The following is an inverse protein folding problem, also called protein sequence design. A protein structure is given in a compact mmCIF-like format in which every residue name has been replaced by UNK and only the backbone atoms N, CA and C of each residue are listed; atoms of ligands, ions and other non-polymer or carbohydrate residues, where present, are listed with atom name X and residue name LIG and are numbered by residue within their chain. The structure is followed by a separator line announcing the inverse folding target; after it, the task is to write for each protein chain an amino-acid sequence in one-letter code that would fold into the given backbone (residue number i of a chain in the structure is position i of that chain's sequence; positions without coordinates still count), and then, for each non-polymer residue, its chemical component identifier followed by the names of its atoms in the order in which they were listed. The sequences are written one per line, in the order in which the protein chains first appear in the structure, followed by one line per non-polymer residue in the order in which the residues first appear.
data_IF_807332863685
#
_entry.id   IF_807332863685
#
_cell.length_a   1.000
_cell.length_b   1.000
_cell.length_c   1.000
_cell.angle_alpha   90.00
_cell.angle_beta   90.00
_cell.angle_gamma   90.00
#
_symmetry.space_group_name_H-M   'P 1'
#
loop_
_entity.id
_entity.type
_entity.pdbx_description
1 polymer ?
#
# COMPACT_ATOMS: atom_id res chain seq x y z
N UNK A 1 -6.80 6.41 -1.48
CA UNK A 1 -6.20 5.70 -0.60
C UNK A 1 -5.51 4.19 -0.47
N UNK A 2 -4.32 3.95 0.32
CA UNK A 2 -4.51 2.58 -0.02
C UNK A 2 -5.16 1.66 0.75
N UNK A 3 -5.42 0.85 0.66
CA UNK A 3 -6.07 -0.78 1.45
C UNK A 3 -5.45 -1.90 1.11
N UNK A 4 -5.02 -2.64 1.95
CA UNK A 4 -5.36 -2.25 3.41
C UNK A 4 -4.06 -1.05 3.62
N UNK A 5 -4.04 -0.96 4.49
CA UNK A 5 -3.46 0.44 4.87
C UNK A 5 -2.38 -0.06 5.58
N UNK A 6 -0.85 0.65 5.68
CA UNK A 6 0.22 0.23 5.38
C UNK A 6 0.68 0.90 7.33
N UNK A 7 0.79 -0.30 7.76
CA UNK A 7 0.75 0.44 9.09
C UNK A 7 2.04 -0.76 9.72
N UNK A 8 3.12 0.33 10.60
CA UNK A 8 4.24 -0.46 11.56
C UNK A 8 4.90 0.28 12.06
N UNK A 9 5.52 -0.86 13.37
CA UNK A 9 5.78 -0.40 15.00
C UNK A 9 6.84 -0.26 14.55
N UNK A 10 8.00 0.32 15.75
CA UNK A 10 9.29 0.10 16.25
C UNK A 10 9.55 -0.39 17.02
N UNK A 11 10.79 -0.91 17.48
CA UNK A 11 11.25 -1.60 18.37
C UNK A 11 12.91 -0.88 18.49
N UNK A 12 13.71 -1.26 19.95
CA UNK A 12 15.04 -1.34 19.72
C UNK A 12 15.48 -0.07 19.29
N UNK A 13 14.61 1.27 19.20
CA UNK A 13 15.19 2.68 19.33
C UNK A 13 15.66 3.62 20.47
N UNK A 14 16.53 4.30 20.41
CA UNK A 14 17.23 5.06 21.49
C UNK A 14 15.92 5.91 22.05
N UNK A 15 15.50 5.85 23.30
CA UNK A 15 14.26 6.88 23.94
C UNK A 15 14.54 8.33 23.30
N UNK A 16 15.36 9.21 23.72
CA UNK A 16 15.74 10.22 23.75
C UNK A 16 16.04 10.82 21.78
N UNK A 17 16.37 9.83 21.18
CA UNK A 17 16.68 10.10 19.84
C UNK A 17 15.10 10.63 19.23
N UNK A 18 15.53 11.76 18.30
CA UNK A 18 14.35 12.17 17.47
C UNK A 18 14.41 11.28 15.77
N UNK A 19 13.29 11.01 15.64
CA UNK A 19 13.77 10.13 14.50
C UNK A 19 12.03 10.72 13.14
N UNK A 20 12.52 10.94 11.66
CA UNK A 20 11.42 10.63 11.09
C UNK A 20 11.36 9.45 10.30
N UNK A 21 9.77 9.39 10.40
CA UNK A 21 9.33 8.17 9.60
C UNK A 21 8.83 8.61 8.42
N UNK A 22 9.08 8.12 7.42
CA UNK A 22 8.95 8.32 5.49
C UNK A 22 8.16 7.13 4.98
N UNK A 23 7.77 7.22 3.87
CA UNK A 23 7.13 6.35 2.86
C UNK A 23 7.42 6.68 1.56
N UNK A 24 8.19 5.76 0.77
CA UNK A 24 8.32 6.07 -0.69
C UNK A 24 7.56 4.93 -1.19
N UNK A 25 7.30 4.90 -2.78
CA UNK A 25 6.61 3.52 -3.62
C UNK A 25 7.59 3.82 -4.89
N UNK A 26 8.62 2.72 -5.32
CA UNK A 26 9.34 2.29 -6.33
C UNK A 26 8.75 1.70 -7.00
N UNK A 27 9.11 1.46 -8.59
CA UNK A 27 8.68 0.55 -9.18
C UNK A 27 9.66 -0.70 -8.76
N UNK A 28 8.66 -2.04 -8.96
CA UNK A 28 9.42 -3.06 -9.17
C UNK A 28 9.86 -3.65 -10.64
N UNK A 29 9.78 -3.25 -11.41
CA UNK A 29 10.03 -3.38 -12.93
C UNK A 29 10.04 -2.83 -14.02
N UNK A 30 10.42 -2.64 -15.23
CA UNK A 30 10.64 -1.83 -15.86
C UNK A 30 9.67 -2.30 -17.50
N UNK A 31 8.27 -2.91 -16.35
CA UNK A 31 7.45 -3.78 -17.31
C UNK A 31 6.00 -2.98 -17.12
N UNK A 32 5.39 -2.34 -18.34
CA UNK A 32 3.74 -2.52 -17.95
C UNK A 32 2.94 -3.60 -18.22
N UNK A 33 2.26 -3.50 -17.65
CA UNK A 33 1.37 -5.11 -17.34
C UNK A 33 -0.31 -4.65 -17.90
N UNK A 34 -0.93 -5.61 -18.19
CA UNK A 34 -2.44 -5.78 -18.55
C UNK A 34 -2.76 -7.33 -18.21
N UNK A 35 -3.95 -7.36 -17.56
CA UNK A 35 -4.65 -8.19 -17.10
C UNK A 35 -5.93 -8.91 -18.37
N UNK A 36 -5.54 -10.36 -18.42
CA UNK A 36 -6.37 -11.53 -19.12
C UNK A 36 -7.10 -12.21 -18.83
N UNK A 37 -8.14 -11.42 -18.84
CA UNK A 37 -9.11 -12.03 -18.42
C UNK A 37 -9.51 -13.94 -18.34
N UNK A 38 -9.29 -14.19 -19.20
CA UNK A 38 -9.91 -15.55 -20.17
C UNK A 38 -8.55 -16.57 -19.16
N UNK A 39 -7.89 -16.02 -18.83
CA UNK A 39 -6.53 -16.45 -17.94
C UNK A 39 -6.54 -16.28 -16.39
N UNK A 40 -7.77 -15.07 -15.95
CA UNK A 40 -7.46 -14.61 -14.96
C UNK A 40 -6.11 -14.54 -14.36
N UNK A 41 -5.15 -14.09 -15.33
CA UNK A 41 -3.68 -13.70 -15.16
C UNK A 41 -2.71 -12.42 -15.51
N UNK A 42 -2.02 -11.73 -14.88
CA UNK A 42 -1.31 -10.86 -15.49
C UNK A 42 -0.50 -11.29 -16.21
N UNK A 43 -0.41 -10.66 -17.60
CA UNK A 43 1.08 -10.53 -18.55
C UNK A 43 1.28 -9.25 -18.91
N UNK A 44 3.08 -9.15 -19.39
CA UNK A 44 3.58 -8.40 -19.75
C UNK A 44 3.15 -7.96 -21.17
N UNK A 45 2.79 -6.47 -21.17
CA UNK A 45 1.97 -5.81 -22.13
C UNK A 45 3.21 -5.02 -23.22
N UNK A 46 4.44 -4.92 -22.66
CA UNK A 46 5.13 -4.25 -23.04
C UNK A 46 6.30 -3.55 -21.95
N UNK A 47 7.37 -2.28 -22.28
CA UNK A 47 8.19 -1.85 -21.71
C UNK A 47 7.23 -0.74 -20.72
N UNK A 48 8.08 -0.48 -19.55
CA UNK A 48 7.26 0.65 -18.56
C UNK A 48 7.20 1.92 -19.56
N UNK A 49 6.00 2.55 -18.72
CA UNK A 49 6.13 3.97 -18.72
C UNK A 49 6.67 5.31 -18.63
N UNK A 50 7.20 6.03 -18.87
CA UNK A 50 8.53 7.45 -17.92
C UNK A 50 7.90 7.16 -16.95
N UNK A 51 8.58 6.75 -15.80
CA UNK A 51 8.39 7.09 -14.10
C UNK A 51 7.29 8.34 -13.70
N UNK A 52 7.02 8.63 -13.06
CA UNK A 52 6.65 10.04 -12.45
C UNK A 52 7.64 10.45 -11.60
N UNK A 53 7.77 11.96 -11.38
CA UNK A 53 8.28 12.46 -10.49
C UNK A 53 8.58 11.79 -8.88
N UNK A 54 9.79 11.10 -8.91
CA UNK A 54 9.95 11.04 -7.32
C UNK A 54 9.87 11.58 -6.11
N UNK A 55 8.66 10.93 -4.91
CA UNK A 55 8.15 11.34 -3.66
C UNK A 55 8.29 10.87 -3.07
N UNK A 56 9.15 11.33 -1.85
CA UNK A 56 9.21 10.97 -0.92
C UNK A 56 8.15 11.37 0.27
N UNK A 57 7.21 10.71 1.02
CA UNK A 57 6.07 11.09 1.51
C UNK A 57 6.66 11.43 3.70
N UNK A 58 6.51 12.17 3.70
CA UNK A 58 6.96 12.32 5.21
C UNK A 58 5.62 12.24 6.33
N UNK A 59 5.65 10.98 7.40
CA UNK A 59 4.57 10.76 7.82
C UNK A 59 4.51 13.04 8.42
N UNK A 60 3.03 12.81 8.53
CA UNK A 60 2.52 13.97 8.81
C UNK A 60 2.41 14.73 10.48
N UNK A 61 2.96 13.28 11.44
CA UNK A 61 2.94 13.58 12.63
C UNK A 61 4.74 13.35 13.07
N UNK A 62 5.58 13.44 12.28
CA UNK A 62 6.91 13.53 11.87
C UNK A 62 7.47 14.60 12.19
N UNK A 63 8.50 15.14 13.62
CA UNK A 63 9.51 14.33 13.91
C UNK A 63 8.70 13.47 15.49
N UNK A 64 9.07 11.72 15.81
CA UNK A 64 8.53 11.19 16.78
C UNK A 64 10.34 11.11 17.69
N UNK A 65 9.86 11.34 18.69
CA UNK A 65 10.62 10.55 19.93
C UNK A 65 10.90 9.14 19.93
N UNK A 66 12.14 8.89 20.09
CA UNK A 66 12.24 7.15 19.78
C UNK A 66 11.49 6.49 21.36
N UNK A 67 10.38 6.95 22.56
CA UNK A 67 9.82 6.54 23.26
C UNK A 67 8.47 6.65 22.50
N UNK A 68 7.86 7.54 21.64
CA UNK A 68 7.00 7.96 21.22
C UNK A 68 6.63 6.70 19.96
N UNK A 69 7.71 6.39 19.53
CA UNK A 69 7.55 4.94 18.18
C UNK A 69 7.53 3.65 19.18
N UNK A 70 8.06 3.70 20.19
CA UNK A 70 7.84 2.12 20.61
C UNK A 70 6.52 1.98 20.80
N UNK A 71 5.77 2.90 21.43
CA UNK A 71 4.32 3.28 22.34
C UNK A 71 3.12 2.89 21.34
N UNK A 72 3.40 2.97 20.01
CA UNK A 72 2.33 3.22 19.18
C UNK A 72 2.82 2.64 18.06
N UNK A 73 1.83 2.60 16.85
CA UNK A 73 1.63 1.79 15.77
C UNK A 73 1.70 3.14 15.04
N UNK A 74 2.74 3.66 13.62
CA UNK A 74 2.78 4.60 12.96
C UNK A 74 1.94 4.06 11.53
N UNK A 75 0.90 4.73 11.26
CA UNK A 75 -0.35 4.36 10.16
C UNK A 75 -0.48 5.48 9.29
N UNK A 76 -0.11 5.20 8.06
CA UNK A 76 -0.16 5.64 6.44
C UNK A 76 -1.15 6.13 5.80
N UNK A 77 -2.82 6.23 6.43
CA UNK A 77 -3.79 5.57 6.50
C UNK A 77 -4.25 7.23 5.67
N UNK A 78 -3.26 8.44 5.72
CA UNK A 78 -3.94 9.52 4.94
C UNK A 78 -2.82 10.00 3.70
N UNK A 79 -2.06 8.67 3.20
CA UNK A 79 -1.61 8.48 2.01
C UNK A 79 -2.61 8.43 0.97
N UNK A 80 -2.47 9.29 -0.57
CA UNK A 80 -3.12 9.46 -1.36
C UNK A 80 -2.05 8.91 -2.44
N UNK A 81 -2.83 8.21 -3.42
CA UNK A 81 -2.30 7.69 -4.65
C UNK A 81 -2.80 8.18 -5.63
N UNK A 82 -2.54 9.12 -7.03
CA UNK A 82 -2.69 9.38 -7.90
C UNK A 82 -2.00 9.05 -9.43
N UNK A 83 -2.76 9.51 -10.34
CA UNK A 83 -1.98 9.18 -11.77
C UNK A 83 -1.91 10.48 -12.34
N UNK A 84 -2.09 11.38 -12.02
CA UNK A 84 -2.65 13.10 -11.93
C UNK A 84 -0.62 13.57 -12.12
N UNK A 85 0.60 13.06 -13.34
CA UNK A 85 1.40 13.90 -13.03
C UNK A 85 1.65 14.70 -12.85
N UNK A 86 0.35 16.06 -13.04
CA UNK A 86 0.82 16.92 -12.44
C UNK A 86 0.24 17.58 -10.95
N UNK A 87 -0.01 16.62 -10.35
CA UNK A 87 -0.07 16.63 -8.73
C UNK A 87 0.47 17.63 -7.99
N UNK A 88 -0.17 18.77 -7.29
CA UNK A 88 0.21 19.79 -7.05
C UNK A 88 0.15 19.86 -5.06
N UNK A 89 -0.63 18.55 -4.79
CA UNK A 89 -1.16 18.24 -3.23
C UNK A 89 -0.34 17.44 -3.14
N UNK A 90 0.93 17.29 -3.11
CA UNK A 90 1.89 16.47 -2.21
C UNK A 90 1.54 15.05 -2.44
N UNK A 91 0.78 14.31 -3.13
CA UNK A 91 0.28 12.89 -3.59
C UNK A 91 1.52 11.98 -4.14
N UNK A 92 1.30 10.32 -3.90
CA UNK A 92 2.12 9.97 -4.77
C UNK A 92 1.41 9.84 -5.69
N UNK A 93 2.45 10.20 -7.22
CA UNK A 93 2.12 9.86 -8.62
C UNK A 93 2.29 8.55 -8.82
N UNK A 94 1.98 7.80 -9.00
CA UNK A 94 2.24 6.58 -9.70
C UNK A 94 1.47 5.56 -11.13
N UNK A 95 2.15 5.37 -12.04
CA UNK A 95 1.91 5.13 -13.58
C UNK A 95 1.20 3.62 -13.20
N UNK A 96 -0.46 3.97 -13.86
CA UNK A 96 -1.66 2.56 -13.73
C UNK A 96 -0.56 1.57 -14.56
N UNK A 97 -1.30 0.32 -14.47
CA UNK A 97 -1.02 -0.71 -14.76
C UNK A 97 0.71 -1.09 -14.31
N UNK A 98 1.40 -0.82 -13.74
CA UNK A 98 2.92 -0.90 -13.04
C UNK A 98 3.12 -1.49 -11.69
N UNK A 99 4.24 -2.06 -11.44
CA UNK A 99 4.38 -3.01 -10.10
C UNK A 99 4.78 -2.15 -9.19
N UNK A 100 4.69 -1.91 -8.03
CA UNK A 100 5.25 -1.14 -6.93
C UNK A 100 5.71 -1.93 -5.66
N UNK A 101 6.52 -1.29 -5.35
CA UNK A 101 6.73 -1.75 -3.98
C UNK A 101 7.07 -0.65 -3.21
N UNK A 102 6.39 -0.20 -1.73
CA UNK A 102 5.93 0.45 -0.95
C UNK A 102 7.43 0.09 0.05
N UNK A 103 8.39 1.13 0.43
CA UNK A 103 9.66 1.08 1.27
C UNK A 103 9.27 2.02 2.39
N UNK A 104 9.37 1.89 3.51
CA UNK A 104 9.45 2.46 5.00
C UNK A 104 10.54 2.90 5.41
N UNK A 105 11.06 4.23 5.59
CA UNK A 105 12.34 5.13 6.13
C UNK A 105 12.26 5.23 7.25
N UNK A 106 12.87 4.82 7.99
CA UNK A 106 12.91 5.49 9.71
C UNK A 106 14.27 6.39 9.53
N UNK A 107 14.28 7.79 9.55
CA UNK A 107 15.99 8.44 9.54
C UNK A 107 15.99 8.94 10.96
N UNK A 108 17.26 9.42 11.06
CA UNK A 108 17.72 9.06 12.65
C UNK A 108 18.30 11.02 12.35
N UNK A 109 17.60 11.61 13.08
CA UNK A 109 17.80 13.17 13.32
C UNK A 109 18.93 13.36 13.73
N UNK A 110 19.61 14.37 13.56
CA UNK A 110 20.75 15.03 14.41
C UNK A 110 19.80 16.25 15.54
N UNK A 111 20.54 16.36 16.96
CA UNK A 111 20.24 17.30 17.79
C UNK A 111 20.78 18.51 17.64
N UNK A 112 21.62 18.77 16.75
CA UNK A 112 22.06 19.99 16.41
C UNK A 112 21.34 20.92 14.92
N UNK A 113 20.21 21.45 14.95
CA UNK A 113 19.88 22.69 14.32
C UNK A 113 19.47 21.70 12.93
N UNK A 114 20.08 21.38 12.19
CA UNK A 114 20.19 20.95 10.75
C UNK A 114 19.14 20.23 10.27
N UNK A 115 18.41 20.98 9.92
CA UNK A 115 17.14 19.82 9.21
C UNK A 115 15.76 20.48 10.33
N UNK A 116 15.38 21.10 10.17
CA UNK A 116 14.15 21.77 10.43
C UNK A 116 13.07 21.51 9.08
N UNK A 117 13.77 21.50 8.08
CA UNK A 117 13.50 21.40 6.68
C UNK A 117 12.77 20.36 6.41
N UNK A 118 11.85 19.48 5.51
CA UNK A 118 11.65 18.65 4.64
C UNK A 118 12.63 17.70 4.47
N UNK A 119 12.82 16.53 4.49
CA UNK A 119 13.98 15.78 4.09
C UNK A 119 13.38 15.55 2.44
N UNK A 120 14.31 16.21 1.40
CA UNK A 120 13.86 15.98 0.26
C UNK A 120 14.90 15.19 -0.34
N UNK A 121 16.18 14.53 0.09
CA UNK A 121 17.35 13.55 0.00
C UNK A 121 17.33 12.72 1.14
N UNK A 122 16.77 11.56 0.93
CA UNK A 122 16.80 10.38 2.08
C UNK A 122 18.28 9.92 1.67
N UNK A 123 19.52 9.76 1.02
CA UNK A 123 20.60 9.46 0.80
C UNK A 123 21.49 10.45 1.64
N UNK A 124 21.33 11.83 1.94
CA UNK A 124 22.47 12.24 2.63
C UNK A 124 21.95 12.28 4.61
N UNK A 125 21.09 11.50 4.59
CA UNK A 125 20.27 11.47 6.04
C UNK A 125 20.80 10.08 6.25
N UNK A 126 21.37 9.58 7.74
CA UNK A 126 21.18 8.34 8.21
C UNK A 126 20.08 7.76 8.43
N UNK A 127 19.82 6.65 7.76
CA UNK A 127 18.11 6.55 7.83
C UNK A 127 18.64 4.95 7.25
N UNK A 128 17.45 4.03 7.61
CA UNK A 128 16.89 2.76 7.85
C UNK A 128 15.95 2.55 7.20
N UNK A 129 16.37 1.70 5.66
CA UNK A 129 14.88 1.27 4.94
C UNK A 129 14.48 -0.62 4.90
N UNK A 130 13.49 -0.27 5.27
CA UNK A 130 12.62 -1.44 5.58
C UNK A 130 11.54 -2.03 4.32
N UNK A 131 11.90 -3.22 3.84
CA UNK A 131 10.72 -3.43 2.66
C UNK A 131 10.11 -4.58 2.84
N UNK A 132 9.65 -4.96 2.70
CA UNK A 132 8.13 -5.75 2.89
C UNK A 132 7.66 -6.44 1.75
N UNK A 133 8.03 -7.23 1.07
CA UNK A 133 7.60 -8.37 -0.07
C UNK A 133 6.50 -8.14 -0.55
N UNK A 134 5.55 -8.70 1.09
CA UNK A 134 4.29 -9.07 0.59
C UNK A 134 3.40 -7.26 0.24
N UNK A 135 4.02 -6.63 0.29
CA UNK A 135 3.00 -4.63 0.41
C UNK A 135 3.47 -4.94 -1.50
N UNK A 136 3.86 -5.85 -2.05
CA UNK A 136 3.97 -5.23 -3.72
C UNK A 136 2.73 -5.63 -4.15
N UNK A 137 2.29 -4.37 -5.06
CA UNK A 137 1.07 -4.15 -5.28
C UNK A 137 1.07 -3.98 -7.07
N UNK A 138 0.31 -4.18 -7.76
CA UNK A 138 -0.18 -3.11 -9.08
C UNK A 138 -1.33 -1.91 -8.59
N UNK A 139 -0.84 -0.34 -9.56
CA UNK A 139 -1.76 0.30 -9.24
C UNK A 139 -2.21 0.25 -10.63
N UNK A 140 -3.85 0.57 -10.19
CA UNK A 140 -4.59 0.27 -11.31
C UNK A 140 -5.82 1.39 -10.98
N UNK A 141 -6.66 1.72 -12.43
CA UNK A 141 -7.37 2.98 -12.17
C UNK A 141 -9.19 1.99 -12.57
N UNK A 142 -9.12 1.04 -12.85
CA UNK A 142 -10.31 0.17 -11.98
C UNK A 142 -9.76 -1.22 -12.17
N UNK A 143 -10.88 -2.20 -10.76
CA UNK A 143 -10.03 -3.21 -10.50
C UNK A 143 -10.26 -4.04 -11.63
N UNK A 144 -9.38 -4.91 -11.95
CA UNK A 144 -9.14 -6.50 -13.06
C UNK A 144 -9.55 -7.20 -12.87
N UNK A 145 -9.13 -7.48 -11.37
CA UNK A 145 -9.31 -9.27 -10.76
C UNK A 145 -10.73 -9.00 -9.76
N UNK A 146 -11.67 -9.40 -10.25
CA UNK A 146 -12.72 -9.59 -9.32
C UNK A 146 -13.07 -10.07 -8.21
N UNK A 147 -12.22 -11.05 -8.36
CA UNK A 147 -11.79 -11.55 -6.75
C UNK A 147 -11.37 -10.72 -5.90
N UNK A 148 -10.36 -9.88 -6.12
CA UNK A 148 -9.89 -8.38 -5.47
C UNK A 148 -10.55 -7.60 -4.82
N UNK A 149 -11.79 -7.27 -6.06
CA UNK A 149 -13.35 -6.69 -5.50
C UNK A 149 -14.18 -6.95 -4.73
N UNK A 150 -14.66 -8.08 -4.84
CA UNK A 150 -15.32 -9.00 -3.69
C UNK A 150 -14.23 -8.67 -2.41
N UNK A 151 -13.01 -9.44 -2.49
CA UNK A 151 -12.35 -9.07 -1.30
C UNK A 151 -11.94 -7.85 -0.63
N UNK A 152 -12.28 -6.56 -1.14
CA UNK A 152 -12.16 -5.45 -0.82
C UNK A 152 -13.57 -4.79 -0.77
N UNK A 153 -14.38 -5.41 -0.74
CA UNK A 153 -15.54 -4.92 -1.02
C UNK A 153 -16.15 -5.78 0.54
N UNK A 154 -15.60 -6.71 1.18
CA UNK A 154 -15.67 -7.68 2.03
C UNK A 154 -14.69 -7.10 3.67
N UNK A 155 -13.78 -7.04 2.91
CA UNK A 155 -12.48 -6.34 4.21
C UNK A 155 -12.66 -5.21 4.32
N UNK A 156 -12.58 -3.99 3.22
CA UNK A 156 -13.06 -2.46 3.86
C UNK A 156 -14.15 -1.95 4.28
N UNK A 157 -14.31 -1.41 5.60
CA UNK A 157 -15.16 -0.61 6.25
C UNK A 157 -15.92 0.13 5.44
N UNK A 158 -15.55 0.93 4.44
CA UNK A 158 -15.81 2.12 3.83
C UNK A 158 -16.89 1.56 2.67
N UNK A 159 -16.35 0.19 1.83
CA UNK A 159 -17.43 -0.21 1.38
C UNK A 159 -18.79 -1.48 1.61
N UNK A 160 -19.01 -1.54 3.05
CA UNK A 160 -19.96 -1.88 3.74
C UNK A 160 -20.98 -1.89 2.81
N UNK A 161 -22.15 -0.97 1.89
CA UNK A 161 -22.88 -0.92 1.13
C UNK A 161 -22.92 -1.65 0.24
N UNK A 162 -21.87 -2.18 -0.73
CA UNK A 162 -21.75 -2.90 -1.44
C UNK A 162 -21.91 -4.41 -1.10
N UNK A 163 -21.87 -4.67 0.00
CA UNK A 163 -21.60 -6.65 0.49
C UNK A 163 -23.14 -6.93 0.25
N UNK A 164 -24.50 -6.19 0.49
CA UNK A 164 -25.45 -6.79 0.53
C UNK A 164 -25.77 -7.30 -0.66
N UNK A 165 -25.61 -6.58 -1.81
CA UNK A 165 -25.90 -6.65 -3.49
C UNK A 165 -25.19 -7.98 -3.71
N UNK A 166 -23.86 -8.08 -3.45
CA UNK A 166 -23.39 -9.49 -4.03
C UNK A 166 -24.10 -10.51 -2.89
N UNK A 167 -24.89 -10.55 -1.66
CA UNK A 167 -25.56 -12.01 -1.78
C UNK A 167 -26.94 -12.48 -2.38
N UNK A 168 -27.63 -11.10 -2.55
CA UNK A 168 -28.59 -11.63 -3.57
C UNK A 168 -28.41 -12.50 -4.83
N UNK A 169 -27.19 -12.35 -5.49
CA UNK A 169 -26.73 -13.22 -6.73
C UNK A 169 -26.52 -14.27 -6.21
N UNK A 170 -25.51 -14.48 -5.03
CA UNK A 170 -25.35 -15.72 -4.32
C UNK A 170 -26.04 -16.38 -4.29
N UNK A 171 -27.41 -16.34 -3.81
CA UNK A 171 -28.61 -16.81 -3.59
C UNK A 171 -29.37 -17.87 -5.03
N UNK A 172 -29.20 -17.32 -5.86
CA UNK A 172 -29.26 -17.81 -7.31
C UNK A 172 -28.89 -19.32 -7.65
N UNK A 173 -27.22 -18.81 -7.29
CA UNK A 173 -26.21 -19.94 -7.41
C UNK A 173 -26.54 -21.58 -6.17
N UNK A 174 -26.66 -21.52 -5.45
CA UNK A 174 -26.80 -22.05 -4.10
C UNK A 174 -27.54 -23.49 -4.52
N UNK A 175 -28.17 -23.26 -5.42
CA UNK A 175 -28.84 -24.64 -6.25
C UNK A 175 -28.19 -25.74 -6.78
N UNK A 176 -27.12 -25.51 -6.73
CA UNK A 176 -26.57 -26.45 -7.49
C UNK A 176 -24.65 -26.63 -6.72
N UNK A 177 -24.57 -27.60 -5.62
CA UNK A 177 -23.77 -28.42 -5.20
C UNK A 177 -23.56 -28.46 -3.86
N UNK A 178 -24.10 -29.98 -2.98
CA UNK A 178 -23.78 -29.56 -1.70
C UNK A 178 -23.16 -31.39 -1.75
N UNK A 179 -21.72 -31.25 -1.58
CA UNK A 179 -21.47 -32.32 -0.78
C UNK A 179 -19.58 -32.21 -0.51
N UNK A 180 -19.57 -32.73 1.41
CA UNK A 180 -18.12 -33.53 2.15
C UNK A 180 -16.87 -32.86 2.06
N UNK A 181 -16.41 -32.52 2.88
CA UNK A 181 -16.26 -32.80 4.37
C UNK A 181 -14.91 -32.13 5.19
N UNK A 182 -14.73 -32.53 6.17
CA UNK A 182 -14.34 -31.59 7.53
C UNK A 182 -12.30 -31.75 7.47
N UNK A 183 -12.21 -30.86 8.06
CA UNK A 183 -10.94 -31.44 9.20
C UNK A 183 -9.27 -30.46 9.05
N UNK A 184 -9.26 -29.80 10.05
CA UNK A 184 -7.85 -30.04 10.20
C UNK A 184 -7.61 -28.21 10.87
N UNK A 185 -6.92 -28.69 12.36
CA UNK A 185 -6.40 -27.55 12.89
C UNK A 185 -4.84 -27.76 12.46
N UNK A 186 -4.19 -26.33 12.75
CA UNK A 186 -2.58 -26.11 12.97
C UNK A 186 -2.47 -24.47 12.73
N UNK A 187 -1.91 -24.16 14.25
CA UNK A 187 -1.30 -22.65 14.46
C UNK A 187 -1.56 -21.46 13.28
N UNK A 188 -1.85 -20.21 14.43
CA UNK A 188 -1.79 -19.08 14.05
C UNK A 188 -0.55 -18.25 13.76
N UNK A 189 0.22 -18.03 12.58
CA UNK A 189 1.03 -16.88 12.05
C UNK A 189 -0.58 -15.97 11.54
N UNK A 190 -1.02 -15.20 12.17
CA UNK A 190 -1.70 -14.07 11.36
C UNK A 190 -1.00 -13.32 10.20
N UNK A 191 -0.41 -14.16 8.87
CA UNK A 191 -0.60 -13.44 7.68
C UNK A 191 -1.22 -12.50 7.05
N UNK A 192 -1.62 -11.49 7.03
CA UNK A 192 -2.37 -10.99 6.45
C UNK A 192 -1.98 -10.49 4.55
N UNK A 193 -3.18 -11.42 4.27
CA UNK A 193 -3.50 -11.82 2.91
C UNK A 193 -3.09 -10.37 2.01
N UNK A 194 -2.46 -9.07 2.55
CA UNK A 194 -2.13 -8.08 1.76
C UNK A 194 -3.09 -8.09 0.49
N UNK A 195 -4.00 -7.11 0.10
CA UNK A 195 -4.52 -7.65 -1.45
C UNK A 195 -3.87 -6.73 -2.48
N UNK A 196 -2.77 -7.16 -3.51
CA UNK A 196 -1.53 -6.80 -4.14
C UNK A 196 -2.03 -5.71 -4.80
N UNK A 197 -3.09 -5.27 -4.78
CA UNK A 197 -3.63 -4.30 -6.10
C UNK A 197 -4.40 -3.19 -5.14
N UNK A 198 -3.94 -2.03 -5.34
CA UNK A 198 -4.22 -0.68 -5.11
C UNK A 198 -5.01 0.27 -6.44
N UNK A 199 -6.15 0.96 -6.19
CA UNK A 199 -6.82 2.00 -7.08
C UNK A 199 -5.92 3.51 -6.35
N UNK A 200 -5.81 3.67 -7.93
CA UNK A 200 -5.50 5.36 -8.33
C UNK A 200 -6.53 5.60 -8.12
N UNK A 201 -6.64 6.99 -7.58
CA UNK A 201 -7.67 8.01 -7.66
C UNK A 201 -7.72 9.09 -8.90
N UNK A 202 -8.72 8.91 -10.17
CA UNK A 202 -8.32 9.99 -10.69
C UNK A 202 -8.42 11.27 -10.27
N UNK A 203 -8.21 12.39 -11.04
CA UNK A 203 -8.17 13.59 -10.39
C UNK A 203 -9.76 14.34 -11.27
N UNK A 204 -10.55 13.63 -11.70
CA UNK A 204 -11.58 14.13 -12.61
C UNK A 204 -12.64 14.05 -11.99
N UNK A 205 -12.58 13.91 -10.15
CA UNK A 205 -13.76 13.33 -9.86
C UNK A 205 -14.07 14.09 -9.25
#
# INVERSE_FOLDING_TARGET
RMFPTVRVSFSGLKADQRYAVLLDIVPVDNKRYRYAYHKSSWLVAGKADPPPPYRLYPHPDSPFTGEQLKKQVVSFEKVKLTNNEMDKQGQIVLNSMHRYQPRIHLVCLKDNGSCNGPITDLESEPHRTYIYPQTIFTAVTAYQNQLITKLKIDSNPFAKGFRDSSRLTDFERCKSNDTLSAGAYWMHTSTVKTSSIIYLTNANS
#
